data_IF_978439043603
#
_entry.id   IF_978439043603
#
_cell.length_a   1.000
_cell.length_b   1.000
_cell.length_c   1.000
_cell.angle_alpha   90.00
_cell.angle_beta   90.00
_cell.angle_gamma   90.00
#
_symmetry.space_group_name_H-M   'P 1'
#
loop_
_entity.id
_entity.type
_entity.pdbx_description
1 polymer ?
#
# COMPACT_ATOMS: atom_id res chain seq x y z
N UNK A 1 19.39 -3.70 6.01
CA UNK A 1 18.13 -3.92 6.18
C UNK A 1 18.09 -6.28 6.39
N UNK A 2 18.84 -7.22 5.56
CA UNK A 2 18.68 -7.99 5.69
C UNK A 2 20.07 -8.42 6.98
N UNK A 3 21.13 -7.44 6.82
CA UNK A 3 21.91 -7.60 7.97
C UNK A 3 21.17 -7.31 9.62
N UNK A 4 20.55 -6.38 9.39
CA UNK A 4 20.28 -5.95 10.74
C UNK A 4 18.91 -7.06 11.32
N UNK A 5 18.45 -7.24 10.09
CA UNK A 5 17.72 -9.05 10.67
C UNK A 5 18.15 -9.91 11.16
N UNK A 6 19.23 -10.21 10.63
CA UNK A 6 20.23 -11.36 11.03
C UNK A 6 20.91 -11.00 12.18
N UNK A 7 21.47 -9.42 12.42
CA UNK A 7 21.80 -9.14 13.76
C UNK A 7 20.82 -9.51 14.81
N UNK A 8 19.34 -8.88 14.71
CA UNK A 8 18.42 -9.66 15.71
C UNK A 8 18.03 -10.53 15.78
N UNK A 9 17.83 -11.75 14.80
CA UNK A 9 17.73 -13.03 14.97
C UNK A 9 18.92 -13.66 15.78
N UNK A 10 20.16 -13.62 16.10
CA UNK A 10 21.39 -13.90 16.29
C UNK A 10 21.40 -13.54 17.68
N UNK A 11 21.21 -12.57 18.27
CA UNK A 11 21.09 -11.90 19.31
C UNK A 11 20.84 -12.83 20.45
N UNK A 12 21.58 -12.80 21.39
CA UNK A 12 21.56 -13.81 22.63
C UNK A 12 19.74 -13.45 23.39
N UNK A 13 19.01 -14.54 23.54
CA UNK A 13 17.64 -14.45 24.14
C UNK A 13 16.76 -13.43 22.58
N UNK A 14 17.08 -13.99 21.44
CA UNK A 14 16.21 -13.61 20.38
C UNK A 14 15.02 -14.41 20.49
N UNK A 15 13.75 -13.94 19.85
CA UNK A 15 12.59 -14.99 19.99
C UNK A 15 12.34 -15.23 18.68
N UNK A 16 13.30 -14.31 17.65
CA UNK A 16 12.58 -14.60 16.19
C UNK A 16 13.45 -15.64 15.38
N UNK A 17 12.81 -16.34 14.85
CA UNK A 17 13.09 -17.42 14.25
C UNK A 17 12.79 -17.20 12.34
N UNK A 18 13.79 -17.40 11.74
CA UNK A 18 13.60 -17.41 10.27
C UNK A 18 13.92 -18.51 10.15
N UNK A 19 12.77 -18.92 8.38
CA UNK A 19 12.65 -20.57 8.06
C UNK A 19 12.61 -20.18 6.91
N UNK A 20 13.55 -20.16 6.08
CA UNK A 20 14.17 -19.84 4.64
C UNK A 20 13.80 -21.35 3.88
N UNK A 21 13.49 -21.01 2.63
CA UNK A 21 12.88 -22.14 1.55
C UNK A 21 11.78 -22.38 2.50
N UNK A 22 10.73 -22.06 3.25
CA UNK A 22 9.36 -22.64 3.28
C UNK A 22 8.64 -21.95 3.68
N UNK A 23 7.40 -22.48 2.89
CA UNK A 23 6.13 -21.82 2.65
C UNK A 23 5.12 -21.93 3.68
N UNK A 24 3.69 -21.18 3.66
CA UNK A 24 2.45 -21.42 4.66
C UNK A 24 1.96 -21.61 3.57
N UNK A 25 1.29 -23.56 3.83
CA UNK A 25 0.74 -24.12 2.75
C UNK A 25 -0.65 -24.11 3.44
N UNK A 26 -0.90 -23.75 4.85
CA UNK A 26 -2.83 -24.08 5.42
C UNK A 26 -2.04 -22.89 6.74
N UNK A 27 -3.45 -22.04 6.84
CA UNK A 27 -3.66 -21.31 8.23
C UNK A 27 -4.47 -21.88 8.96
N UNK A 28 -4.58 -22.76 10.01
CA UNK A 28 -5.46 -23.66 10.58
C UNK A 28 -5.95 -22.98 12.13
N UNK A 29 -7.26 -23.49 12.76
CA UNK A 29 -8.27 -22.84 13.49
C UNK A 29 -9.57 -22.62 13.72
N UNK A 30 -10.21 -22.77 14.18
CA UNK A 30 -12.27 -22.83 13.96
C UNK A 30 -12.12 -21.05 14.39
N UNK A 31 -12.45 -20.11 15.43
CA UNK A 31 -12.84 -19.28 15.28
C UNK A 31 -11.61 -18.00 15.26
N UNK A 32 -10.28 -18.60 15.36
CA UNK A 32 -9.17 -17.86 15.29
C UNK A 32 -7.86 -18.66 15.16
N UNK A 33 -6.61 -17.70 14.27
CA UNK A 33 -5.24 -18.99 14.31
C UNK A 33 -5.11 -19.98 15.44
N UNK A 34 -4.75 -20.80 15.16
CA UNK A 34 -3.98 -21.58 16.54
C UNK A 34 -3.04 -22.46 15.58
N UNK A 35 -2.95 -22.08 14.27
CA UNK A 35 -1.38 -22.83 14.09
C UNK A 35 -1.37 -22.35 12.44
N UNK A 36 -0.48 -22.58 11.83
CA UNK A 36 -0.33 -22.76 10.53
C UNK A 36 1.03 -24.41 10.25
N UNK A 37 0.30 -24.50 8.95
CA UNK A 37 1.24 -25.43 8.54
C UNK A 37 1.89 -25.18 7.06
N UNK A 38 3.56 -25.48 7.46
CA UNK A 38 4.52 -24.95 6.95
C UNK A 38 5.40 -26.46 5.93
N UNK A 39 5.46 -25.44 4.87
CA UNK A 39 6.27 -27.02 4.12
C UNK A 39 7.72 -25.89 3.51
N UNK A 40 8.91 -27.03 3.82
CA UNK A 40 9.78 -26.64 3.11
C UNK A 40 9.93 -27.07 1.56
N UNK A 41 9.78 -26.05 0.85
CA UNK A 41 10.55 -26.74 -0.73
C UNK A 41 11.28 -27.29 -1.11
N UNK A 42 12.30 -27.51 -0.49
CA UNK A 42 13.82 -28.04 -0.85
C UNK A 42 13.80 -29.42 -0.34
N UNK A 43 13.37 -29.62 1.01
CA UNK A 43 13.50 -31.39 1.77
C UNK A 43 11.67 -32.09 1.62
N UNK A 44 11.05 -30.98 1.10
CA UNK A 44 9.58 -31.58 0.96
C UNK A 44 9.01 -31.83 2.71
N UNK A 45 9.64 -31.48 3.39
CA UNK A 45 9.15 -31.82 5.19
C UNK A 45 7.91 -30.96 5.22
N UNK A 46 7.14 -31.53 5.93
CA UNK A 46 6.01 -30.70 6.37
C UNK A 46 5.89 -30.71 7.90
N UNK A 47 5.82 -29.45 8.27
CA UNK A 47 5.60 -29.58 9.66
C UNK A 47 4.24 -28.33 10.15
N UNK A 48 4.04 -28.42 11.71
CA UNK A 48 3.13 -27.43 12.02
C UNK A 48 3.48 -26.46 13.43
N UNK A 49 3.41 -25.47 13.20
CA UNK A 49 3.83 -24.42 13.77
C UNK A 49 2.72 -23.72 14.82
N UNK A 50 2.26 -24.26 16.27
CA UNK A 50 1.56 -22.94 16.94
C UNK A 50 1.49 -21.98 16.96
N UNK A 51 0.99 -20.94 16.65
CA UNK A 51 0.96 -19.93 16.39
C UNK A 51 -0.60 -18.88 16.72
N UNK A 52 -1.02 -17.87 17.22
CA UNK A 52 -2.05 -16.91 17.59
C UNK A 52 -2.71 -15.97 16.80
N UNK A 53 -1.59 -15.87 15.91
CA UNK A 53 -1.88 -14.79 14.35
C UNK A 53 -0.49 -15.22 13.27
N UNK A 54 -0.99 -14.81 12.44
CA UNK A 54 -0.45 -14.43 11.21
C UNK A 54 -0.68 -13.76 10.55
N UNK A 55 0.88 -12.44 10.04
CA UNK A 55 0.54 -11.42 9.44
C UNK A 55 1.23 -11.51 8.19
N UNK A 56 0.82 -11.15 6.64
CA UNK A 56 1.45 -11.61 5.50
C UNK A 56 1.47 -9.81 5.12
N UNK A 57 2.94 -9.97 4.97
CA UNK A 57 3.71 -8.79 3.66
C UNK A 57 4.43 -9.12 2.69
N UNK A 58 3.12 -9.59 1.84
CA UNK A 58 4.18 -10.19 0.26
C UNK A 58 3.95 -9.22 -0.65
N UNK A 59 3.44 -7.71 -0.31
CA UNK A 59 2.92 -6.52 -1.37
C UNK A 59 1.82 -6.95 -1.32
N UNK A 60 1.65 -5.66 -1.97
CA UNK A 60 -0.25 -5.23 -2.47
C UNK A 60 0.09 -5.17 -4.04
N UNK A 61 -1.53 -5.62 -4.61
CA UNK A 61 -2.05 -5.53 -5.87
C UNK A 61 -2.81 -4.38 -5.95
N UNK A 62 -2.76 -2.95 -6.17
CA UNK A 62 -3.72 -1.95 -6.03
C UNK A 62 -5.44 -2.46 -7.37
N UNK A 63 -6.22 -2.28 -6.83
CA UNK A 63 -7.77 -2.55 -7.75
C UNK A 63 -7.76 -0.85 -8.83
N UNK A 64 -6.55 -1.50 -9.54
CA UNK A 64 -6.18 -0.11 -10.74
C UNK A 64 -6.29 -1.01 -12.20
N UNK A 65 -6.57 -1.54 -12.34
CA UNK A 65 -5.81 -2.36 -13.33
C UNK A 65 -7.23 -1.95 -14.54
N UNK A 66 -8.36 -1.67 -14.11
CA UNK A 66 -9.55 -1.35 -15.29
C UNK A 66 -9.03 0.02 -16.10
N UNK A 67 -8.13 0.83 -15.47
CA UNK A 67 -7.66 1.83 -16.13
C UNK A 67 -6.24 1.90 -16.90
N UNK A 68 -5.60 0.67 -17.06
CA UNK A 68 -4.71 0.44 -17.71
C UNK A 68 -4.90 1.62 -19.02
N UNK A 69 -3.75 1.69 -19.63
CA UNK A 69 -3.51 2.89 -21.30
C UNK A 69 -4.26 4.15 -20.82
N UNK A 70 -5.23 4.63 -19.91
CA UNK A 70 -6.18 5.78 -20.04
C UNK A 70 -5.06 5.95 -18.68
N UNK A 71 -4.51 5.81 -17.78
CA UNK A 71 -3.88 6.91 -16.79
C UNK A 71 -2.21 6.05 -16.82
N UNK A 72 -1.53 7.00 -15.99
CA UNK A 72 0.01 6.56 -16.04
C UNK A 72 -0.12 5.64 -14.56
N UNK A 73 0.85 4.83 -14.57
CA UNK A 73 1.29 3.83 -13.23
C UNK A 73 2.23 3.57 -13.13
N UNK A 74 3.02 3.22 -11.96
CA UNK A 74 4.11 2.54 -11.21
C UNK A 74 4.30 1.71 -11.74
N UNK A 75 5.31 1.22 -11.79
CA UNK A 75 5.77 -0.40 -12.23
C UNK A 75 4.90 -1.44 -11.13
N UNK A 76 4.50 -0.84 -10.13
CA UNK A 76 3.99 -2.01 -9.47
C UNK A 76 2.47 -1.56 -9.35
N UNK A 77 1.76 -0.93 -10.18
CA UNK A 77 0.38 -0.89 -10.46
C UNK A 77 -0.08 0.56 -9.32
N UNK A 78 0.40 1.10 -9.01
CA UNK A 78 -0.01 2.56 -7.95
C UNK A 78 -0.15 2.94 -9.45
N UNK A 79 -1.02 4.14 -9.14
CA UNK A 79 -1.18 5.62 -10.05
C UNK A 79 -0.42 6.64 -9.75
N UNK A 80 0.27 6.95 -10.76
CA UNK A 80 1.35 8.52 -10.51
C UNK A 80 0.42 9.37 -10.61
N UNK A 81 0.29 10.54 -9.87
CA UNK A 81 -0.01 12.01 -9.70
C UNK A 81 1.12 13.01 -8.92
N UNK A 82 0.39 13.92 -9.07
CA UNK A 82 0.80 15.30 -8.46
C UNK A 82 0.68 14.84 -6.65
N UNK A 83 1.40 15.30 -5.71
CA UNK A 83 1.30 15.13 -4.04
C UNK A 83 0.63 16.22 -3.96
N UNK A 84 0.96 17.25 -4.45
CA UNK A 84 0.07 18.27 -3.51
C UNK A 84 -1.94 18.32 -4.01
N UNK A 85 -1.64 18.09 -5.01
CA UNK A 85 -3.16 17.80 -5.71
C UNK A 85 -4.04 16.97 -5.90
N UNK A 86 -3.33 15.70 -6.01
CA UNK A 86 -3.53 14.51 -6.15
C UNK A 86 -4.29 14.46 -7.48
N UNK A 87 -4.36 15.04 -8.84
CA UNK A 87 -4.36 15.06 -10.17
C UNK A 87 -3.59 14.11 -10.89
N UNK A 88 -3.99 13.07 -11.60
CA UNK A 88 -3.18 12.45 -12.49
C UNK A 88 -2.33 13.24 -13.52
N UNK A 89 -2.54 12.51 -14.92
CA UNK A 89 -1.99 12.78 -16.22
C UNK A 89 -2.98 13.25 -17.21
N UNK A 90 -4.33 12.94 -16.74
CA UNK A 90 -5.26 12.58 -17.54
C UNK A 90 -6.40 14.28 -16.80
N UNK A 91 -6.49 14.96 -17.50
CA UNK A 91 -7.25 16.23 -16.96
C UNK A 91 -8.75 15.30 -16.37
N UNK A 92 -9.03 16.27 -15.21
CA UNK A 92 -10.88 15.80 -14.57
C UNK A 92 -10.41 14.86 -13.89
N UNK A 93 -9.41 13.47 -13.31
CA UNK A 93 -9.31 12.59 -12.78
C UNK A 93 -8.00 12.73 -12.32
N UNK A 94 -8.56 12.39 -10.43
CA UNK A 94 -7.99 12.66 -9.63
C UNK A 94 -8.02 10.91 -8.83
N UNK A 95 -7.11 11.25 -8.06
CA UNK A 95 -6.91 9.62 -7.25
C UNK A 95 -6.34 10.24 -5.82
N UNK A 96 -7.24 8.75 -5.18
CA UNK A 96 -7.27 9.52 -3.52
C UNK A 96 -7.05 7.88 -2.66
N UNK A 97 -6.40 7.86 -1.90
CA UNK A 97 -6.03 6.63 -0.85
C UNK A 97 -5.16 5.52 -1.39
N UNK A 98 -5.18 4.24 -0.94
CA UNK A 98 -3.86 3.60 -1.32
C UNK A 98 -3.83 2.68 -2.45
N UNK A 99 -4.22 3.36 -3.68
CA UNK A 99 -4.22 3.24 -4.90
C UNK A 99 -3.21 4.02 -5.66
N UNK A 100 -2.53 4.91 -4.71
CA UNK A 100 -1.84 6.11 -5.83
C UNK A 100 -0.30 5.83 -5.10
N UNK A 101 0.66 6.09 -6.00
CA UNK A 101 1.84 6.48 -5.15
C UNK A 101 1.97 7.15 -4.51
N UNK A 102 3.19 7.00 -3.21
CA UNK A 102 3.04 7.36 -2.13
C UNK A 102 2.27 7.74 -0.87
N UNK A 103 0.66 6.59 -0.81
CA UNK A 103 -0.06 6.58 -0.22
C UNK A 103 0.64 5.97 0.95
N UNK A 104 0.47 6.38 1.72
CA UNK A 104 0.96 6.03 3.68
C UNK A 104 0.34 4.89 4.39
N UNK A 105 -1.02 4.29 3.44
CA UNK A 105 -1.61 3.19 3.60
C UNK A 105 -2.62 3.08 4.77
N UNK A 106 -3.53 4.11 5.43
CA UNK A 106 -3.34 4.69 6.27
C UNK A 106 -5.48 4.69 6.47
N UNK A 107 -6.41 4.66 7.01
CA UNK A 107 -7.25 4.91 7.18
C UNK A 107 -7.23 6.47 7.32
N UNK A 108 -6.95 7.71 8.23
CA UNK A 108 -6.74 8.85 8.49
C UNK A 108 -6.06 9.26 7.08
N UNK A 109 -5.08 8.86 6.03
CA UNK A 109 -4.43 9.15 4.87
C UNK A 109 -5.08 9.05 4.06
N UNK A 110 -5.83 8.37 3.89
CA UNK A 110 -6.75 8.07 2.76
C UNK A 110 -8.41 8.37 2.69
N UNK A 111 -8.51 9.28 4.11
CA UNK A 111 -9.44 10.06 4.20
C UNK A 111 -9.60 11.35 3.72
N UNK A 112 -7.82 11.48 4.17
CA UNK A 112 -7.25 13.24 3.58
C UNK A 112 -7.41 13.47 2.68
N UNK A 113 -6.91 12.81 1.65
CA UNK A 113 -7.05 12.37 0.64
C UNK A 113 -7.61 12.31 -0.47
N UNK A 114 -9.17 11.69 0.04
CA UNK A 114 -10.48 11.91 -0.41
C UNK A 114 -11.04 13.31 -0.12
N UNK A 115 -11.08 13.83 0.87
CA UNK A 115 -10.98 15.29 1.09
C UNK A 115 -9.93 16.32 0.09
N UNK A 116 -8.93 15.66 -0.06
CA UNK A 116 -8.90 16.93 -0.77
C UNK A 116 -8.51 16.86 -1.97
N UNK A 117 -8.95 15.59 -2.66
CA UNK A 117 -9.74 15.04 -4.07
C UNK A 117 -10.67 15.82 -4.46
N UNK A 118 -12.01 16.06 -3.54
CA UNK A 118 -12.70 16.36 -3.59
C UNK A 118 -13.15 18.07 -3.57
N UNK A 119 -11.94 18.73 -2.73
CA UNK A 119 -11.94 20.01 -3.03
C UNK A 119 -11.00 20.55 -4.10
N UNK A 120 -10.28 19.57 -4.92
CA UNK A 120 -9.53 20.23 -6.10
C UNK A 120 -10.53 19.81 -7.02
N UNK A 121 -11.33 19.04 -7.42
CA UNK A 121 -13.35 18.59 -8.05
C UNK A 121 -13.50 20.06 -7.97
N UNK A 122 -13.73 20.46 -7.41
CA UNK A 122 -14.51 21.61 -7.10
C UNK A 122 -13.72 22.73 -7.94
N UNK A 123 -12.57 22.83 -6.79
CA UNK A 123 -11.54 24.20 -8.31
C UNK A 123 -11.70 23.30 -9.73
N UNK A 124 -11.58 22.50 -10.46
CA UNK A 124 -11.10 21.80 -11.46
C UNK A 124 -12.63 22.26 -12.29
N UNK A 125 -13.44 22.13 -11.57
CA UNK A 125 -15.01 22.35 -12.46
C UNK A 125 -15.72 24.17 -12.38
N UNK A 126 -14.83 24.85 -11.37
CA UNK A 126 -14.87 26.00 -11.66
C UNK A 126 -13.78 27.02 -12.84
N UNK A 127 -12.49 26.54 -12.71
CA UNK A 127 -11.68 26.60 -13.60
C UNK A 127 -10.94 25.06 -14.36
N UNK A 128 -11.45 24.73 -15.09
CA UNK A 128 -10.74 24.11 -15.95
C UNK A 128 -8.86 24.24 -16.47
N UNK A 129 -8.79 25.56 -16.71
CA UNK A 129 -7.32 25.86 -17.21
C UNK A 129 -6.21 25.77 -15.78
N UNK A 130 -7.30 25.74 -14.34
CA UNK A 130 -6.20 25.33 -12.73
C UNK A 130 -5.42 24.43 -13.14
N UNK A 131 -5.81 23.22 -13.95
CA UNK A 131 -5.37 21.78 -14.00
C UNK A 131 -3.78 21.86 -14.79
N UNK A 132 -3.56 23.08 -15.15
CA UNK A 132 -1.75 22.84 -15.69
C UNK A 132 -0.72 23.78 -14.62
N UNK A 133 -1.79 24.90 -13.97
CA UNK A 133 -1.35 25.51 -12.76
C UNK A 133 -0.05 25.02 -11.68
N UNK A 134 1.03 25.23 -11.55
CA UNK A 134 1.30 25.27 -10.25
C UNK A 134 1.13 25.33 -9.02
N UNK A 135 1.71 24.41 -8.09
CA UNK A 135 1.13 24.75 -7.10
C UNK A 135 1.85 26.17 -6.55
N UNK A 136 0.78 26.48 -5.59
CA UNK A 136 0.78 28.66 -5.43
C UNK A 136 0.35 28.26 -4.12
N UNK A 137 1.00 29.83 -3.67
CA UNK A 137 0.48 30.63 -1.98
C UNK A 137 -0.56 31.16 -2.11
N UNK A 138 -1.22 31.33 -3.69
CA UNK A 138 -2.22 32.12 -4.02
C UNK A 138 -3.47 31.97 -3.22
N UNK A 139 -3.76 30.14 -2.99
CA UNK A 139 -4.87 29.07 -2.77
C UNK A 139 -5.01 29.07 -1.43
N UNK A 140 -5.39 29.87 -0.64
CA UNK A 140 -5.49 30.19 0.66
C UNK A 140 -6.11 28.65 1.22
N UNK A 141 -5.87 28.49 2.56
CA UNK A 141 -7.29 28.00 2.85
C UNK A 141 -8.53 28.09 3.09
N UNK A 142 -9.68 27.75 2.57
CA UNK A 142 -10.89 28.60 2.29
C UNK A 142 -10.78 29.51 1.53
N UNK A 143 -10.10 29.78 0.55
CA UNK A 143 -10.55 30.19 -0.43
C UNK A 143 -10.99 29.63 -1.85
N UNK A 144 -11.61 28.64 -1.19
CA UNK A 144 -12.32 27.79 -2.33
C UNK A 144 -13.97 27.98 -2.05
#
# INVERSE_FOLDING_TARGET
LTEELMTKINEPGSNLRLKPDTIVTAIDGEERVESVTLKNVKTLAVEQLDCDGVFIFIGMVPNTEFLKGFIEFSENGFIKCDPAYLRTTVPGVFVAGDCRVGAAMQLITAVSDGVLTAMMMKQYFRDPEWWTESVSDVLQPGGW
#
